data_IF_040484813595
#
_entry.id   IF_040484813595
#
_cell.length_a   1.000
_cell.length_b   1.000
_cell.length_c   1.000
_cell.angle_alpha   90.00
_cell.angle_beta   90.00
_cell.angle_gamma   90.00
#
_symmetry.space_group_name_H-M   'P 1'
#
loop_
_entity.id
_entity.type
_entity.pdbx_description
1 polymer ?
#
# COMPACT_ATOMS: atom_id res chain seq x y z
N UNK A 1 -17.30 24.31 13.18
CA UNK A 1 -17.05 23.83 11.68
C UNK A 1 -16.38 22.47 12.75
N UNK A 2 -16.73 21.40 11.26
CA UNK A 2 -16.24 19.96 11.50
C UNK A 2 -15.23 20.04 10.54
N UNK A 3 -13.81 19.59 11.00
CA UNK A 3 -12.84 19.15 10.11
C UNK A 3 -12.04 18.13 10.21
N UNK A 4 -12.51 16.90 9.30
CA UNK A 4 -12.11 15.71 8.87
C UNK A 4 -10.80 15.73 8.33
N UNK A 5 -9.67 15.13 8.84
CA UNK A 5 -8.28 14.60 8.24
C UNK A 5 -8.48 13.08 7.87
N UNK A 6 -8.03 13.01 6.39
CA UNK A 6 -8.30 11.48 6.08
C UNK A 6 -6.57 11.46 5.09
N UNK A 7 -6.25 9.99 5.49
CA UNK A 7 -4.77 10.33 4.89
C UNK A 7 -4.95 9.86 3.79
N UNK A 8 -5.02 10.68 2.26
CA UNK A 8 -5.18 10.33 1.42
C UNK A 8 -3.83 9.27 0.24
N UNK A 9 -2.87 9.94 0.82
CA UNK A 9 -1.36 8.95 0.69
C UNK A 9 -1.11 7.68 1.84
N UNK A 10 -1.24 7.38 1.58
CA UNK A 10 -0.69 5.66 2.40
C UNK A 10 0.95 5.13 1.70
N UNK A 11 2.42 5.27 2.26
CA UNK A 11 3.25 4.68 2.67
C UNK A 11 3.50 3.32 2.62
N UNK A 12 3.50 2.65 1.65
CA UNK A 12 3.93 1.39 1.72
C UNK A 12 5.10 0.39 2.11
N UNK A 13 5.90 -0.27 2.46
CA UNK A 13 7.25 -0.63 2.80
C UNK A 13 7.10 -2.10 3.31
N UNK A 14 7.77 -2.68 2.34
CA UNK A 14 8.07 -4.24 2.49
C UNK A 14 9.25 -4.48 3.31
N UNK A 15 9.28 -5.54 4.16
CA UNK A 15 10.60 -5.79 5.04
C UNK A 15 10.73 -7.24 5.06
N UNK A 16 11.90 -7.78 4.77
CA UNK A 16 11.75 -9.09 5.30
C UNK A 16 10.97 -10.02 6.53
N UNK A 17 11.06 -10.94 6.50
CA UNK A 17 9.80 -11.72 7.60
C UNK A 17 10.68 -11.69 9.52
N UNK A 18 11.77 -11.59 8.79
CA UNK A 18 12.02 -10.74 10.12
C UNK A 18 12.63 -9.88 11.03
N UNK A 19 12.03 -8.98 10.03
CA UNK A 19 11.89 -7.29 10.84
C UNK A 19 10.48 -7.31 11.52
N UNK A 20 10.65 -6.78 12.57
CA UNK A 20 9.68 -6.09 13.63
C UNK A 20 9.30 -5.21 12.87
N UNK A 21 8.22 -4.93 12.26
CA UNK A 21 7.25 -4.04 11.79
C UNK A 21 6.33 -3.17 12.55
N UNK A 22 6.42 -3.40 13.79
CA UNK A 22 5.73 -3.21 14.62
C UNK A 22 6.26 -1.38 15.68
N UNK A 23 7.30 -1.12 14.79
CA UNK A 23 8.58 -0.35 15.75
C UNK A 23 8.33 0.62 15.32
N UNK A 24 8.28 2.18 15.88
CA UNK A 24 7.98 3.35 15.57
C UNK A 24 9.06 3.55 14.13
N UNK A 25 8.60 4.41 13.13
CA UNK A 25 9.11 4.30 11.90
C UNK A 25 11.16 5.07 12.17
N UNK A 26 11.20 6.00 12.95
CA UNK A 26 12.06 6.71 13.67
C UNK A 26 13.07 5.38 14.48
N UNK A 27 12.86 4.62 14.81
CA UNK A 27 13.53 3.72 15.62
C UNK A 27 14.05 2.69 14.41
N UNK A 28 13.78 2.35 13.25
CA UNK A 28 13.57 1.18 11.92
C UNK A 28 14.99 2.00 11.34
N UNK A 29 15.48 0.77 11.32
CA UNK A 29 16.94 0.57 10.86
C UNK A 29 17.11 -0.25 9.38
N UNK A 30 16.49 -1.46 9.96
CA UNK A 30 16.21 -2.20 8.77
C UNK A 30 16.19 -1.92 7.07
N UNK A 31 17.16 -2.22 6.46
CA UNK A 31 16.47 -1.52 4.45
C UNK A 31 14.98 -1.78 4.43
N UNK A 32 14.61 -1.17 3.26
CA UNK A 32 13.06 -2.11 2.86
C UNK A 32 13.60 -2.94 1.50
N UNK A 33 13.37 -4.15 1.54
CA UNK A 33 12.99 -4.76 0.80
C UNK A 33 12.29 -3.86 -1.30
N UNK A 34 11.51 -3.55 -0.39
CA UNK A 34 10.37 -2.67 -1.95
C UNK A 34 9.95 -1.57 -1.10
N UNK A 35 9.59 -0.15 -1.61
CA UNK A 35 8.42 0.64 -1.11
C UNK A 35 7.58 1.19 -2.55
N UNK A 36 6.22 1.39 -1.56
CA UNK A 36 5.34 1.69 -3.03
C UNK A 36 4.25 2.71 -2.47
N UNK A 37 3.45 3.27 -3.01
CA UNK A 37 2.38 4.45 -2.52
C UNK A 37 1.22 3.91 -2.63
N UNK A 38 0.29 4.47 -1.95
CA UNK A 38 -1.20 3.74 -2.45
C UNK A 38 -2.39 5.36 -2.43
N UNK A 39 -2.48 5.68 -3.43
CA UNK A 39 -3.93 7.08 -2.83
C UNK A 39 -5.25 6.10 -2.76
N UNK A 40 -5.40 6.55 -1.68
CA UNK A 40 -6.77 6.58 -1.01
C UNK A 40 -7.66 7.59 -1.88
N UNK A 41 -9.09 7.39 -2.44
CA UNK A 41 -9.71 8.76 -3.09
C UNK A 41 -11.44 7.78 -2.46
N UNK A 42 -12.04 9.23 -2.74
CA UNK A 42 -13.30 9.38 -1.95
C UNK A 42 -14.46 8.20 -2.71
N UNK A 43 -13.78 7.78 -3.69
CA UNK A 43 -14.61 6.75 -4.41
C UNK A 43 -14.28 5.16 -4.22
N UNK A 44 -13.87 4.85 -3.25
CA UNK A 44 -12.94 3.47 -2.48
C UNK A 44 -11.55 3.40 -3.22
N UNK A 45 -11.77 4.00 -4.58
CA UNK A 45 -10.46 3.45 -4.69
C UNK A 45 -8.81 3.44 -4.13
N UNK A 46 -8.19 2.46 -4.27
CA UNK A 46 -6.62 2.39 -3.82
C UNK A 46 -5.98 2.76 -5.13
N UNK A 47 -5.08 3.79 -5.89
CA UNK A 47 -4.62 3.83 -6.49
C UNK A 47 -3.10 3.39 -6.42
N UNK A 48 -2.54 2.22 -6.82
CA UNK A 48 -1.26 2.01 -6.25
C UNK A 48 0.46 2.19 -7.29
N UNK A 49 1.35 3.27 -6.71
CA UNK A 49 2.62 3.35 -8.02
C UNK A 49 3.83 3.14 -6.78
N UNK A 50 4.21 2.45 -8.21
CA UNK A 50 5.77 2.22 -7.88
C UNK A 50 5.70 0.95 -7.44
N UNK A 51 5.00 -0.15 -7.76
CA UNK A 51 4.99 -1.61 -8.00
C UNK A 51 6.13 -2.09 -9.05
N UNK A 52 7.14 -2.80 -8.21
CA UNK A 52 7.86 -3.57 -9.15
C UNK A 52 8.48 -5.15 -8.99
N UNK A 53 9.28 -5.98 -9.41
CA UNK A 53 9.25 -7.29 -9.36
C UNK A 53 9.46 -7.55 -8.56
N UNK A 54 10.15 -7.12 -7.48
CA UNK A 54 10.60 -7.20 -5.81
C UNK A 54 9.57 -7.74 -4.86
N UNK A 55 7.74 -7.26 -5.80
CA UNK A 55 7.11 -7.50 -4.93
C UNK A 55 6.20 -8.94 -5.41
N UNK A 56 6.63 -9.88 -4.20
CA UNK A 56 6.13 -10.97 -3.71
C UNK A 56 4.47 -11.55 -4.10
N UNK A 57 3.84 -12.34 -4.77
CA UNK A 57 2.48 -12.13 -4.62
C UNK A 57 1.78 -12.41 -3.23
N UNK A 58 2.49 -12.85 -2.10
CA UNK A 58 2.14 -13.00 -0.57
C UNK A 58 2.18 -11.28 -0.20
N UNK A 59 3.46 -10.68 -0.60
CA UNK A 59 3.08 -9.27 -0.14
C UNK A 59 2.27 -8.85 -0.69
N UNK A 60 1.67 -8.57 -2.17
CA UNK A 60 0.23 -7.69 -2.54
C UNK A 60 -0.66 -8.28 -2.08
N UNK A 61 -0.62 -9.83 -1.30
CA UNK A 61 -2.00 -10.25 -1.13
C UNK A 61 -2.30 -9.28 0.44
N UNK A 62 -0.72 -9.08 1.15
CA UNK A 62 -1.23 -8.31 2.42
C UNK A 62 -1.28 -6.92 2.17
N UNK A 63 -0.68 -6.46 1.27
CA UNK A 63 -1.42 -4.87 0.85
C UNK A 63 -3.06 -4.99 0.30
N UNK A 64 -3.36 -5.73 0.30
CA UNK A 64 -5.17 -5.58 -0.57
C UNK A 64 -5.38 -5.86 0.75
N UNK A 65 -5.04 -6.53 1.54
CA UNK A 65 -5.74 -6.65 3.17
C UNK A 65 -5.60 -5.63 3.71
N UNK A 66 -4.35 -4.59 3.56
CA UNK A 66 -4.63 -3.51 4.71
C UNK A 66 -4.80 -2.36 3.96
N UNK A 67 -5.11 -2.77 2.74
CA UNK A 67 -5.79 -1.22 2.01
C UNK A 67 -7.07 -1.46 2.31
N UNK A 68 -7.99 -2.71 2.45
CA UNK A 68 -9.13 -3.12 2.36
C UNK A 68 -9.82 -2.41 3.92
N UNK A 69 -9.10 -2.84 4.61
CA UNK A 69 -9.24 -2.32 6.43
C UNK A 69 -9.23 -0.48 6.17
N UNK A 70 -8.50 0.27 5.60
CA UNK A 70 -8.41 1.35 5.05
C UNK A 70 -10.02 2.26 4.32
N UNK A 71 -10.78 1.12 4.36
CA UNK A 71 -11.61 1.51 3.64
C UNK A 71 -11.73 1.39 2.22
N UNK A 72 -10.47 0.68 1.13
CA UNK A 72 -10.81 0.80 0.04
C UNK A 72 -11.65 -0.47 -0.93
N UNK A 73 -12.38 0.14 -1.38
CA UNK A 73 -13.31 -1.30 -2.65
C UNK A 73 -12.53 -2.37 -3.37
N UNK A 74 -11.87 -1.14 -4.45
CA UNK A 74 -11.04 -1.68 -5.53
C UNK A 74 -9.76 -0.94 -5.75
N UNK A 75 -8.42 -1.97 -6.04
CA UNK A 75 -7.62 -1.33 -6.20
C UNK A 75 -7.31 -0.98 -7.79
N UNK A 76 -6.50 -0.24 -7.76
CA UNK A 76 -5.94 0.08 -9.10
C UNK A 76 -4.48 -0.08 -9.57
N UNK A 77 -3.71 -0.42 -10.39
CA UNK A 77 -2.30 -0.50 -10.08
C UNK A 77 -2.11 -0.28 -11.97
N UNK A 78 -0.64 0.56 -12.43
CA UNK A 78 0.25 -0.16 -13.60
C UNK A 78 1.19 -1.05 -13.68
N UNK A 79 1.52 -1.92 -14.61
CA UNK A 79 2.16 -2.98 -15.22
C UNK A 79 1.98 -3.15 -16.64
N UNK A 80 3.16 -3.08 -17.06
CA UNK A 80 3.51 -3.15 -18.52
C UNK A 80 2.88 -2.30 -19.51
N UNK A 81 2.63 -0.88 -18.78
CA UNK A 81 1.49 0.25 -19.08
C UNK A 81 0.33 0.20 -19.42
N UNK A 82 -0.34 -0.70 -18.92
CA UNK A 82 -1.92 -1.43 -18.93
C UNK A 82 -2.04 -0.89 -17.41
N UNK A 83 -3.67 -0.43 -17.68
CA UNK A 83 -4.07 -0.59 -16.14
C UNK A 83 -4.99 -1.44 -15.87
N UNK A 84 -4.18 -1.90 -14.75
CA UNK A 84 -5.60 -3.05 -13.99
C UNK A 84 -6.41 -2.40 -12.72
N UNK A 85 -7.78 -2.93 -12.48
CA UNK A 85 -8.41 -3.02 -11.93
C UNK A 85 -8.79 -3.95 -10.91
N UNK A 86 -9.36 -4.42 -9.78
CA UNK A 86 -9.57 -5.60 -9.29
C UNK A 86 -10.36 -5.56 -7.94
N UNK A 87 -11.33 -5.85 -7.46
CA UNK A 87 -12.36 -5.61 -6.41
C UNK A 87 -11.81 -6.44 -5.07
N UNK A 88 -11.51 -5.82 -4.14
CA UNK A 88 -10.75 -5.90 -2.62
C UNK A 88 -11.56 -7.07 -2.12
#
# INVERSE_FOLDING_TARGET
MSVRIDPVVVHIRGYDDTVNINKQLHEMTEPYRFSCLALLQDDGAARIQGLNDTVTIRDFSEIKRKLKLLGAKYLIWRHNSREHRKTL
#
